data_IF_237327408589
#
_entry.id   IF_237327408589
#
_cell.length_a   1.000
_cell.length_b   1.000
_cell.length_c   1.000
_cell.angle_alpha   90.00
_cell.angle_beta   90.00
_cell.angle_gamma   90.00
#
_symmetry.space_group_name_H-M   'P 1'
#
loop_
_entity.id
_entity.type
_entity.pdbx_description
1 polymer ?
#
# COMPACT_ATOMS: atom_id res chain seq x y z
N UNK A 1 17.21 -12.04 -9.85
CA UNK A 1 16.08 -11.73 -8.82
C UNK A 1 15.72 -10.58 -8.18
N UNK A 2 16.81 -9.53 -8.48
CA UNK A 2 16.38 -8.25 -7.80
C UNK A 2 15.95 -7.20 -8.97
N UNK A 3 15.55 -7.64 -10.08
CA UNK A 3 15.07 -6.54 -11.17
C UNK A 3 13.69 -5.69 -11.03
N UNK A 4 12.91 -6.16 -10.12
CA UNK A 4 11.36 -6.36 -9.63
C UNK A 4 11.66 -4.54 -8.96
N UNK A 5 10.53 -3.70 -9.09
CA UNK A 5 9.87 -4.06 -10.09
C UNK A 5 9.85 -2.95 -11.62
N UNK A 6 10.73 -2.76 -12.19
CA UNK A 6 11.10 -2.41 -13.09
C UNK A 6 12.83 -2.22 -13.35
N UNK A 7 13.00 -2.19 -14.32
CA UNK A 7 14.76 -2.18 -15.31
C UNK A 7 14.58 -0.72 -15.90
N UNK A 8 15.36 -0.41 -16.09
CA UNK A 8 15.78 0.38 -17.47
C UNK A 8 17.40 0.11 -18.16
N UNK A 9 16.81 -0.52 -19.17
CA UNK A 9 17.78 -0.31 -20.56
C UNK A 9 18.37 0.66 -20.95
N UNK A 10 19.24 1.05 -21.15
CA UNK A 10 20.00 2.20 -21.45
C UNK A 10 21.24 1.99 -23.06
N UNK A 11 21.43 2.14 -23.87
CA UNK A 11 21.69 1.52 -24.48
C UNK A 11 22.97 3.14 -25.14
N UNK A 12 24.11 3.14 -25.74
CA UNK A 12 25.06 4.05 -26.43
C UNK A 12 25.61 3.74 -27.60
N UNK A 13 25.27 3.98 -28.28
CA UNK A 13 25.59 4.00 -29.90
C UNK A 13 26.77 5.12 -30.26
N UNK A 14 27.90 4.75 -31.03
CA UNK A 14 28.80 6.06 -31.59
C UNK A 14 29.36 5.50 -32.49
N UNK A 15 29.17 6.46 -33.89
CA UNK A 15 29.61 6.05 -34.64
C UNK A 15 30.15 7.62 -35.71
N UNK A 16 31.55 7.14 -36.32
CA UNK A 16 31.70 8.46 -36.82
C UNK A 16 31.52 10.19 -36.28
N UNK A 17 32.25 10.21 -35.29
CA UNK A 17 31.77 11.51 -34.07
C UNK A 17 30.65 11.74 -33.76
N UNK A 18 29.62 10.78 -34.25
CA UNK A 18 28.04 11.25 -33.84
C UNK A 18 27.79 10.24 -32.39
N UNK A 19 27.10 10.28 -31.38
CA UNK A 19 26.47 9.15 -30.79
C UNK A 19 25.08 9.22 -30.22
N UNK A 20 24.35 8.25 -30.65
CA UNK A 20 22.55 8.19 -30.08
C UNK A 20 22.95 7.43 -29.40
N UNK A 21 21.84 7.97 -28.24
CA UNK A 21 21.68 7.46 -26.55
C UNK A 21 19.82 7.04 -26.54
N UNK A 22 19.72 5.94 -26.11
CA UNK A 22 18.12 5.65 -26.10
C UNK A 22 17.93 4.72 -24.77
N UNK A 23 16.90 5.07 -24.39
CA UNK A 23 16.55 4.59 -22.95
C UNK A 23 15.48 3.82 -22.71
N UNK A 24 14.94 2.44 -22.78
CA UNK A 24 13.91 1.52 -22.31
C UNK A 24 12.97 1.36 -21.10
N UNK A 25 12.58 1.26 -20.91
CA UNK A 25 11.90 1.40 -19.44
C UNK A 25 11.35 -0.27 -20.21
N UNK A 26 11.66 -1.26 -18.74
CA UNK A 26 10.96 -2.26 -18.58
C UNK A 26 10.53 -2.61 -17.24
N UNK A 27 8.88 -3.18 -17.12
CA UNK A 27 8.31 -3.46 -16.46
C UNK A 27 8.51 -4.90 -15.85
N UNK A 28 9.00 -5.39 -14.76
CA UNK A 28 8.74 -6.49 -14.12
C UNK A 28 8.18 -7.25 -13.37
N UNK A 29 7.13 -7.55 -13.84
CA UNK A 29 6.05 -8.30 -12.67
C UNK A 29 6.70 -9.19 -11.68
N UNK A 30 5.97 -9.17 -10.36
CA UNK A 30 6.32 -9.68 -9.40
C UNK A 30 5.04 -10.37 -8.99
N UNK A 31 5.57 -11.79 -8.97
CA UNK A 31 4.58 -12.71 -8.17
C UNK A 31 4.16 -12.26 -6.55
N UNK A 32 2.38 -12.07 -6.84
CA UNK A 32 2.09 -11.73 -5.52
C UNK A 32 1.37 -12.59 -4.56
N UNK A 33 1.48 -12.19 -3.19
CA UNK A 33 0.56 -12.67 -2.00
C UNK A 33 -0.54 -12.68 -2.54
N UNK A 34 -1.63 -13.69 -2.29
CA UNK A 34 -2.80 -13.35 -2.01
C UNK A 34 -3.25 -14.08 -0.99
N UNK A 35 -4.35 -12.35 -0.17
CA UNK A 35 -5.00 -12.96 0.65
C UNK A 35 -6.43 -13.36 0.93
N UNK A 36 -6.75 -14.54 1.09
CA UNK A 36 -8.11 -14.66 0.89
C UNK A 36 -8.90 -14.76 2.94
N UNK A 37 -9.91 -13.80 2.87
CA UNK A 37 -10.17 -13.71 4.09
C UNK A 37 -11.82 -14.38 4.22
N UNK A 38 -12.60 -15.19 4.87
CA UNK A 38 -13.61 -15.73 5.20
C UNK A 38 -14.32 -16.06 6.72
N UNK A 39 -15.10 -15.13 6.90
CA UNK A 39 -15.63 -15.16 8.17
C UNK A 39 -16.91 -16.70 8.26
N UNK A 40 -17.03 -16.76 9.48
CA UNK A 40 -18.00 -17.63 9.73
C UNK A 40 -19.80 -17.51 9.37
N UNK A 41 -20.13 -15.98 9.47
CA UNK A 41 -21.26 -15.43 8.93
C UNK A 41 -20.98 -14.34 8.30
N UNK A 42 -22.28 -13.99 7.70
CA UNK A 42 -22.05 -13.05 7.46
C UNK A 42 -22.95 -11.36 8.03
N UNK A 43 -23.26 -11.76 9.07
CA UNK A 43 -24.00 -11.42 9.97
C UNK A 43 -24.11 -11.66 11.54
N UNK A 44 -23.75 -11.02 12.24
CA UNK A 44 -23.32 -11.05 14.07
C UNK A 44 -24.40 -10.19 14.59
N UNK A 45 -24.68 -10.94 15.82
CA UNK A 45 -25.26 -10.16 16.89
C UNK A 45 -24.42 -8.96 17.45
N UNK A 46 -24.28 -8.39 18.82
CA UNK A 46 -23.36 -7.47 19.50
C UNK A 46 -23.18 -8.89 20.02
N UNK A 47 -21.45 -8.14 20.85
CA UNK A 47 -21.06 -9.13 21.78
C UNK A 47 -20.78 -10.95 21.13
N UNK A 48 -21.16 -11.28 19.91
CA UNK A 48 -20.93 -12.82 19.16
C UNK A 48 -19.75 -12.33 19.28
N UNK A 49 -18.82 -13.92 19.43
CA UNK A 49 -18.25 -14.42 18.84
C UNK A 49 -17.95 -14.93 16.80
N UNK A 50 -16.77 -14.62 16.84
CA UNK A 50 -16.56 -14.35 15.30
C UNK A 50 -15.28 -15.19 14.96
N UNK A 51 -15.49 -15.98 13.79
CA UNK A 51 -14.16 -17.30 13.64
C UNK A 51 -13.67 -16.83 11.89
N UNK A 52 -12.66 -16.22 11.89
CA UNK A 52 -11.67 -15.76 10.67
C UNK A 52 -11.38 -16.74 10.66
N UNK A 53 -11.01 -17.44 8.97
CA UNK A 53 -10.21 -18.31 8.55
C UNK A 53 -9.51 -17.79 7.59
N UNK A 54 -8.07 -17.40 7.29
CA UNK A 54 -7.53 -16.17 6.76
C UNK A 54 -6.48 -17.70 5.85
N UNK A 55 -6.26 -17.64 4.30
CA UNK A 55 -5.70 -18.22 3.62
C UNK A 55 -4.57 -17.47 2.67
N UNK A 56 -3.77 -17.79 2.89
CA UNK A 56 -1.91 -17.13 1.80
C UNK A 56 -1.92 -18.11 1.22
N UNK A 57 -1.92 -17.18 -0.44
CA UNK A 57 -1.38 -18.35 -1.47
C UNK A 57 -0.43 -17.23 -2.30
N UNK A 58 0.91 -18.02 -2.75
CA UNK A 58 1.94 -17.52 -3.67
C UNK A 58 1.39 -17.68 -4.78
N UNK A 59 1.82 -16.78 -5.83
CA UNK A 59 1.28 -17.24 -7.65
C UNK A 59 2.28 -18.39 -7.54
N UNK A 60 2.03 -19.30 -8.32
CA UNK A 60 3.07 -20.59 -8.49
C UNK A 60 3.10 -21.66 -7.65
N UNK A 61 3.26 -20.90 -6.24
CA UNK A 61 3.81 -22.07 -5.62
C UNK A 61 2.47 -22.61 -4.43
N UNK A 62 1.18 -22.30 -4.34
CA UNK A 62 0.32 -22.70 -3.75
C UNK A 62 0.33 -21.85 -2.21
N UNK A 63 -0.14 -22.96 -1.49
CA UNK A 63 -0.47 -22.25 0.19
C UNK A 63 1.12 -21.77 0.97
N UNK A 64 1.46 -20.63 1.17
CA UNK A 64 2.96 -20.25 2.28
C UNK A 64 2.62 -19.59 3.17
N UNK A 65 3.44 -20.35 4.21
CA UNK A 65 3.40 -19.32 5.58
C UNK A 65 3.79 -17.70 5.16
N UNK A 66 3.03 -17.05 5.92
CA UNK A 66 2.77 -15.78 5.68
C UNK A 66 2.59 -15.09 7.21
N UNK A 67 3.39 -13.74 7.40
CA UNK A 67 3.32 -12.95 9.17
C UNK A 67 2.62 -11.88 8.41
N UNK A 68 1.33 -11.47 9.15
CA UNK A 68 -0.20 -11.03 8.72
C UNK A 68 -0.56 -10.00 10.08
N UNK A 69 -0.71 -8.89 9.73
CA UNK A 69 -1.23 -7.69 10.58
C UNK A 69 -2.73 -7.62 10.42
N UNK A 70 -3.66 -8.16 11.27
CA UNK A 70 -5.15 -8.40 10.99
C UNK A 70 -5.94 -7.36 12.24
N UNK A 71 -6.29 -6.50 11.26
CA UNK A 71 -7.19 -5.76 12.07
C UNK A 71 -8.73 -5.22 11.48
N UNK A 72 -9.90 -5.00 12.67
CA UNK A 72 -11.69 -5.37 12.45
C UNK A 72 -11.65 -3.64 13.39
N UNK A 73 -12.29 -3.09 12.42
CA UNK A 73 -12.60 -1.90 12.96
C UNK A 73 -13.50 -0.91 12.60
N UNK A 74 -14.92 -0.39 13.15
CA UNK A 74 -15.80 0.38 12.67
C UNK A 74 -16.09 0.73 11.32
N UNK A 75 -16.49 0.62 10.59
CA UNK A 75 -16.49 1.33 9.22
C UNK A 75 -16.77 2.95 8.89
N UNK A 76 -17.14 3.31 9.71
CA UNK A 76 -17.71 4.58 10.12
C UNK A 76 -16.29 5.56 10.45
N UNK A 77 -15.73 4.64 10.87
CA UNK A 77 -14.26 5.64 11.01
C UNK A 77 -13.71 5.95 9.70
N UNK A 78 -13.54 4.66 8.76
CA UNK A 78 -13.27 5.29 7.21
C UNK A 78 -14.32 6.23 6.25
N UNK A 79 -15.81 6.29 6.83
CA UNK A 79 -16.72 7.47 6.38
C UNK A 79 -16.30 8.88 7.23
N UNK A 80 -15.35 8.71 7.90
CA UNK A 80 -14.95 10.13 8.93
C UNK A 80 -13.24 10.40 8.03
N UNK A 81 -12.71 9.41 8.04
CA UNK A 81 -11.49 10.01 7.19
C UNK A 81 -11.04 8.60 6.43
N UNK A 82 -11.41 9.05 4.91
CA UNK A 82 -10.79 7.42 3.82
C UNK A 82 -9.47 7.11 4.01
N UNK A 83 -9.67 6.01 3.44
CA UNK A 83 -8.04 5.41 3.78
C UNK A 83 -7.07 6.44 2.94
N UNK A 84 -6.01 6.93 3.27
CA UNK A 84 -4.80 7.66 2.80
C UNK A 84 -3.89 6.61 2.18
N UNK A 85 -3.32 5.52 2.79
CA UNK A 85 -2.24 5.13 2.56
C UNK A 85 -2.24 4.12 1.57
N UNK A 86 -1.12 3.85 0.70
CA UNK A 86 -1.32 3.25 -0.41
C UNK A 86 -1.17 1.31 0.04
N UNK A 87 -1.39 0.87 -0.89
CA UNK A 87 -1.44 -0.53 -0.57
C UNK A 87 0.01 -0.92 -0.27
N UNK A 88 0.00 -2.21 0.37
CA UNK A 88 1.29 -2.10 0.85
C UNK A 88 1.77 -2.71 -0.73
N UNK A 89 1.42 -4.05 -2.16
CA UNK A 89 2.14 -3.93 -3.19
C UNK A 89 2.53 -2.49 -3.62
N UNK A 90 1.65 -1.59 -4.32
CA UNK A 90 2.12 -0.22 -4.22
C UNK A 90 3.16 0.94 -3.12
N UNK A 91 3.35 0.39 -1.88
CA UNK A 91 4.19 1.13 -1.78
C UNK A 91 5.84 0.70 -1.61
N UNK A 92 5.67 -0.88 -1.65
CA UNK A 92 7.45 -1.56 -1.93
C UNK A 92 7.82 -1.66 -3.28
N UNK A 93 6.45 -1.81 -4.28
CA UNK A 93 6.99 -1.82 -5.55
C UNK A 93 6.87 -0.67 -6.79
N UNK A 94 6.79 0.22 -6.05
CA UNK A 94 6.62 1.56 -6.83
C UNK A 94 8.04 1.79 -7.95
N UNK A 95 7.52 2.53 -9.28
CA UNK A 95 8.53 2.45 -10.28
C UNK A 95 9.48 3.30 -9.88
N UNK A 96 11.05 2.60 -9.83
CA UNK A 96 12.19 3.08 -9.70
C UNK A 96 12.14 4.19 -10.99
N UNK A 97 13.20 5.86 -11.12
CA UNK A 97 13.31 6.49 -12.05
C UNK A 97 15.03 5.83 -12.38
N UNK A 98 15.00 5.50 -13.73
CA UNK A 98 16.45 5.53 -14.26
C UNK A 98 17.19 6.61 -13.40
N UNK A 99 18.23 6.28 -12.92
CA UNK A 99 19.41 7.10 -12.74
C UNK A 99 20.80 7.24 -13.59
N UNK A 100 20.71 6.49 -14.58
CA UNK A 100 21.66 6.09 -15.65
C UNK A 100 22.07 7.61 -16.05
N UNK A 101 23.03 7.88 -16.13
CA UNK A 101 23.27 9.49 -16.68
C UNK A 101 24.81 9.14 -17.66
N UNK A 102 24.89 9.11 -18.63
CA UNK A 102 25.92 9.08 -19.63
C UNK A 102 26.20 10.32 -20.34
N UNK A 103 27.14 10.64 -20.44
CA UNK A 103 28.28 11.67 -20.16
C UNK A 103 29.49 11.32 -21.50
N UNK A 104 29.30 12.67 -22.95
CA UNK A 104 30.66 12.30 -23.83
C UNK A 104 30.89 13.08 -23.87
N UNK A 105 32.73 12.57 -23.79
CA UNK A 105 33.67 13.68 -23.44
C UNK A 105 33.95 14.43 -25.04
N UNK A 106 32.99 14.38 -26.12
CA UNK A 106 32.54 14.67 -26.88
C UNK A 106 32.23 16.09 -27.93
N UNK A 107 31.08 16.26 -26.78
CA UNK A 107 29.72 17.28 -26.82
C UNK A 107 29.83 17.31 -25.30
N UNK A 108 30.11 18.37 -24.47
CA UNK A 108 29.63 19.33 -23.37
C UNK A 108 28.34 19.69 -23.24
N UNK A 109 27.36 18.68 -23.31
CA UNK A 109 26.00 19.00 -23.15
C UNK A 109 25.54 19.41 -21.45
N UNK A 110 25.53 20.76 -21.15
CA UNK A 110 25.10 21.06 -19.92
C UNK A 110 23.93 20.64 -19.98
N UNK A 111 23.62 19.59 -19.21
CA UNK A 111 22.03 19.16 -18.77
C UNK A 111 21.47 19.96 -17.88
N UNK A 112 22.06 21.39 -17.51
CA UNK A 112 21.58 22.56 -16.35
C UNK A 112 20.66 23.20 -17.22
N UNK A 113 20.77 23.29 -18.72
CA UNK A 113 19.30 23.80 -19.22
C UNK A 113 17.98 23.71 -19.65
N UNK A 114 17.65 22.07 -19.55
CA UNK A 114 16.47 21.56 -19.70
C UNK A 114 15.85 21.70 -18.87
N UNK A 115 16.09 22.23 -17.51
CA UNK A 115 15.13 22.19 -16.27
C UNK A 115 15.27 24.02 -16.00
N UNK A 116 14.87 24.59 -16.80
CA UNK A 116 14.12 25.76 -16.62
C UNK A 116 12.71 25.26 -16.81
N UNK A 117 12.46 24.45 -15.42
CA UNK A 117 11.52 24.54 -15.13
C UNK A 117 10.33 25.83 -15.66
N UNK A 118 9.41 26.00 -16.61
CA UNK A 118 8.22 26.93 -16.22
C UNK A 118 6.95 26.33 -15.43
N UNK A 119 6.95 26.71 -14.27
CA UNK A 119 5.75 26.53 -13.20
C UNK A 119 6.02 25.70 -12.38
N UNK A 120 6.99 26.13 -11.37
CA UNK A 120 6.47 25.61 -9.72
C UNK A 120 5.13 26.82 -9.78
N UNK A 121 4.50 25.69 -9.16
CA UNK A 121 2.94 26.52 -8.82
C UNK A 121 3.54 27.00 -7.73
N UNK A 122 3.52 28.06 -7.35
CA UNK A 122 3.65 28.52 -5.66
C UNK A 122 2.61 27.88 -5.05
N UNK A 123 3.24 27.25 -4.12
CA UNK A 123 2.57 27.02 -2.82
C UNK A 123 2.13 27.85 -1.83
N UNK A 124 1.19 28.22 -2.69
CA UNK A 124 -0.15 29.18 -1.65
C UNK A 124 0.01 28.33 -0.27
N UNK A 125 0.83 28.19 0.91
CA UNK A 125 0.62 28.26 2.15
C UNK A 125 -0.45 28.98 2.62
N UNK A 126 -1.25 28.05 2.05
CA UNK A 126 -3.28 27.88 2.97
C UNK A 126 -3.09 27.47 4.68
N UNK A 127 -2.80 28.30 5.73
CA UNK A 127 -2.54 27.66 6.62
C UNK A 127 -3.81 26.93 6.84
N UNK A 128 -3.84 25.96 7.66
CA UNK A 128 -5.17 25.46 8.03
C UNK A 128 -5.85 26.15 8.63
N UNK A 129 -7.09 26.38 8.76
CA UNK A 129 -8.06 27.09 9.00
C UNK A 129 -8.57 25.79 10.27
N UNK A 130 -8.12 26.24 11.74
CA UNK A 130 -8.75 25.28 12.65
C UNK A 130 -10.22 25.75 12.50
N UNK A 131 -11.13 24.80 11.87
CA UNK A 131 -12.43 24.74 12.30
C UNK A 131 -12.35 23.93 14.03
N UNK A 132 -12.64 24.98 15.16
CA UNK A 132 -13.11 24.60 15.68
C UNK A 132 -14.73 23.52 16.27
N UNK A 133 -14.27 22.35 15.88
CA UNK A 133 -15.60 21.31 16.20
C UNK A 133 -15.40 21.65 17.37
N UNK A 134 -16.97 22.18 17.92
CA UNK A 134 -17.76 21.83 19.10
C UNK A 134 -18.09 20.57 19.14
N UNK A 135 -16.89 20.20 20.34
CA UNK A 135 -17.43 18.58 20.50
C UNK A 135 -18.58 18.53 20.85
N UNK A 136 -19.66 18.18 20.93
CA UNK A 136 -20.83 17.68 21.36
C UNK A 136 -20.30 16.84 22.50
N UNK A 137 -20.63 17.10 23.59
CA UNK A 137 -20.22 16.86 24.63
C UNK A 137 -21.58 14.99 24.47
N UNK A 138 -21.03 14.00 23.75
CA UNK A 138 -21.98 12.63 23.77
C UNK A 138 -22.06 11.98 24.93
N UNK A 139 -22.43 11.55 25.65
CA UNK A 139 -22.46 10.20 26.78
C UNK A 139 -21.89 9.28 26.48
N UNK A 140 -20.73 9.05 27.10
CA UNK A 140 -19.58 7.89 27.46
C UNK A 140 -20.41 6.64 27.05
N UNK A 141 -20.63 6.32 25.44
CA UNK A 141 -20.83 4.92 25.25
C UNK A 141 -19.37 4.26 25.16
N UNK A 142 -19.49 3.31 25.45
CA UNK A 142 -18.30 2.35 25.17
C UNK A 142 -18.11 2.06 24.37
N UNK A 143 -18.11 3.12 22.81
CA UNK A 143 -17.72 3.01 21.61
C UNK A 143 -16.24 2.90 20.97
N UNK A 144 -16.14 1.54 21.27
CA UNK A 144 -14.72 0.98 21.18
C UNK A 144 -15.02 0.75 19.28
N UNK A 145 -14.10 1.45 18.93
CA UNK A 145 -14.37 1.56 16.83
C UNK A 145 -13.00 0.35 16.73
N UNK A 146 -13.02 -0.42 17.83
CA UNK A 146 -11.83 -1.23 17.29
C UNK A 146 -12.15 -2.21 18.02
N UNK A 147 -12.46 -3.42 17.27
CA UNK A 147 -12.70 -4.88 17.79
C UNK A 147 -12.08 -5.73 18.04
N UNK A 148 -10.82 -5.81 17.05
CA UNK A 148 -9.37 -6.49 17.10
C UNK A 148 -8.52 -5.69 16.10
N UNK A 149 -6.85 -5.58 17.05
CA UNK A 149 -5.98 -5.35 16.41
C UNK A 149 -4.95 -6.43 16.16
N UNK A 150 -4.61 -7.60 16.13
CA UNK A 150 -3.49 -8.41 15.89
C UNK A 150 -2.34 -8.45 15.03
N UNK A 151 -1.36 -7.47 15.62
CA UNK A 151 -0.46 -7.48 14.92
C UNK A 151 1.07 -8.20 13.97
N UNK A 152 0.45 -9.30 14.73
CA UNK A 152 1.45 -10.64 14.48
C UNK A 152 0.49 -12.06 14.19
N UNK A 153 0.00 -11.94 13.07
CA UNK A 153 -0.51 -13.64 13.05
C UNK A 153 0.22 -14.27 11.84
N UNK A 154 0.91 -15.20 12.44
CA UNK A 154 1.28 -16.45 11.68
C UNK A 154 0.36 -17.36 10.85
N UNK A 155 0.59 -17.95 9.57
CA UNK A 155 -0.03 -18.70 8.68
C UNK A 155 0.71 -19.96 8.94
N UNK A 156 0.16 -21.51 8.70
CA UNK A 156 0.90 -22.54 9.08
C UNK A 156 1.47 -22.89 7.79
N UNK A 157 2.10 -23.96 7.29
CA UNK A 157 3.08 -24.26 6.18
C UNK A 157 2.68 -24.35 5.23
N UNK A 158 0.53 -24.59 5.17
CA UNK A 158 -0.21 -24.90 4.07
C UNK A 158 -0.74 -23.32 3.89
N UNK A 159 0.14 -22.17 4.18
CA UNK A 159 -0.90 -20.88 4.23
C UNK A 159 -2.39 -20.86 5.11
N UNK A 160 -2.31 -21.43 5.70
CA UNK A 160 -3.88 -21.27 6.75
C UNK A 160 -3.54 -20.72 8.16
N UNK A 161 -4.54 -19.92 8.75
CA UNK A 161 -4.70 -19.55 10.24
C UNK A 161 -5.80 -19.08 10.61
N UNK A 162 -6.36 -19.76 11.49
CA UNK A 162 -7.78 -19.16 12.24
C UNK A 162 -7.85 -18.26 13.04
N UNK A 163 -8.37 -17.27 13.08
CA UNK A 163 -8.67 -16.07 14.12
C UNK A 163 -10.17 -16.18 14.98
N UNK A 164 -10.59 -16.09 15.88
CA UNK A 164 -11.43 -15.95 17.18
C UNK A 164 -11.41 -14.91 17.62
N UNK A 165 -12.58 -13.95 17.28
CA UNK A 165 -12.80 -13.18 18.51
C UNK A 165 -14.19 -12.30 19.11
N UNK A 166 -14.17 -11.68 20.33
CA UNK A 166 -15.38 -11.43 20.14
C UNK A 166 -16.33 -9.79 19.49
N UNK A 167 -17.18 -9.88 19.27
CA UNK A 167 -17.47 -8.59 18.59
C UNK A 167 -17.64 -7.26 20.20
N UNK A 168 -17.84 -6.15 19.91
CA UNK A 168 -18.05 -5.00 20.96
C UNK A 168 -19.43 -4.91 20.74
N UNK A 169 -20.31 -4.37 21.80
CA UNK A 169 -21.43 -4.06 21.82
C UNK A 169 -21.99 -2.65 21.34
N UNK A 170 -21.89 -3.28 19.68
CA UNK A 170 -22.31 -2.43 19.02
C UNK A 170 -23.02 -2.66 17.47
N UNK A 171 -24.06 -1.98 16.70
CA UNK A 171 -24.64 -2.18 16.23
C UNK A 171 -23.96 -1.35 14.88
N UNK A 172 -22.64 -2.20 14.39
CA UNK A 172 -22.23 -1.07 13.30
C UNK A 172 -21.33 -2.35 12.41
N UNK A 173 -21.14 -1.70 10.65
CA UNK A 173 -20.74 -2.67 9.86
C UNK A 173 -19.08 -2.53 10.41
N UNK A 174 -18.65 -3.98 10.37
CA UNK A 174 -17.00 -4.42 10.80
C UNK A 174 -16.16 -4.23 9.70
N UNK A 175 -15.36 -3.64 9.29
CA UNK A 175 -14.23 -3.83 8.42
C UNK A 175 -13.23 -4.34 8.47
N UNK A 176 -12.93 -5.56 7.60
CA UNK A 176 -11.55 -6.67 8.33
C UNK A 176 -10.33 -6.00 7.20
N UNK A 177 -9.43 -5.74 7.72
CA UNK A 177 -8.05 -5.59 6.84
C UNK A 177 -7.16 -6.41 6.94
N UNK A 178 -6.31 -7.05 6.38
CA UNK A 178 -5.15 -8.07 6.61
C UNK A 178 -4.01 -7.98 5.50
#
# INVERSE_FOLDING_TARGET
>A
ENMAPNMALSVLYQHDNQYAFENAGLVVAKPQLNINVQADQTTYKPKQQVSLDISTLFEGEGGVPADLTVSVVDEMVYVLQPEIAPSMGEFFNHLRRNQVTTESSLNFITYDQSVSAKGAPESSSMAPRERAVKVLERPRRDDQDTALWQPNLQTDASGHSKLTFTLPDALTRWRITV
#
